data_IF_833934929451
#
_entry.id   IF_833934929451
#
_cell.length_a   1.000
_cell.length_b   1.000
_cell.length_c   1.000
_cell.angle_alpha   90.00
_cell.angle_beta   90.00
_cell.angle_gamma   90.00
#
_symmetry.space_group_name_H-M   'P 1'
#
loop_
_entity.id
_entity.type
_entity.pdbx_description
1 polymer ?
#
# COMPACT_ATOMS: atom_id res chain seq x y z
N UNK A 1 -12.80 -6.02 -15.30
CA UNK A 1 -12.05 -7.37 -15.80
C UNK A 1 -10.99 -6.67 -14.70
N UNK A 2 -9.69 -7.53 -13.89
CA UNK A 2 -9.38 -7.64 -12.93
C UNK A 2 -7.48 -7.07 -14.07
N UNK A 3 -7.12 -5.69 -13.87
CA UNK A 3 -6.13 -5.27 -14.30
C UNK A 3 -4.45 -5.74 -13.67
N UNK A 4 -4.75 -6.77 -13.39
CA UNK A 4 -3.79 -7.23 -12.74
C UNK A 4 -1.91 -7.54 -13.27
N UNK A 5 -0.88 -6.87 -12.94
CA UNK A 5 0.26 -7.12 -13.46
C UNK A 5 0.26 -8.68 -13.18
N UNK A 6 1.11 -9.29 -14.13
CA UNK A 6 1.99 -10.43 -13.74
C UNK A 6 3.18 -10.49 -14.00
N UNK A 7 3.81 -11.20 -13.53
CA UNK A 7 5.17 -11.04 -13.21
C UNK A 7 5.72 -12.53 -13.89
N UNK A 8 6.72 -12.34 -14.49
CA UNK A 8 7.50 -13.71 -14.73
C UNK A 8 8.63 -13.73 -13.66
N UNK A 9 9.18 -14.73 -13.74
CA UNK A 9 10.39 -14.62 -12.48
C UNK A 9 10.91 -16.03 -12.74
N UNK A 10 12.51 -16.02 -13.40
CA UNK A 10 13.05 -17.20 -13.26
C UNK A 10 14.16 -16.97 -12.55
N UNK A 11 15.01 -17.78 -11.64
CA UNK A 11 16.02 -17.69 -10.58
C UNK A 11 17.37 -18.86 -10.84
N UNK A 12 18.36 -18.27 -10.98
CA UNK A 12 19.33 -19.16 -11.82
C UNK A 12 20.81 -18.77 -11.10
N UNK A 13 21.69 -19.98 -10.22
CA UNK A 13 22.68 -18.94 -9.51
C UNK A 13 21.99 -18.16 -8.08
N UNK A 14 22.49 -17.29 -8.26
CA UNK A 14 22.69 -16.10 -7.39
C UNK A 14 21.19 -14.97 -7.88
N UNK A 15 21.32 -15.28 -9.07
CA UNK A 15 20.30 -14.21 -9.80
C UNK A 15 19.10 -14.59 -9.62
N UNK A 16 18.23 -13.47 -9.78
CA UNK A 16 16.64 -13.28 -9.59
C UNK A 16 16.33 -12.72 -11.05
N UNK A 17 15.68 -12.82 -11.74
CA UNK A 17 15.29 -12.09 -13.12
C UNK A 17 13.79 -12.00 -13.32
N UNK A 18 13.25 -10.65 -12.94
CA UNK A 18 11.57 -10.68 -12.95
C UNK A 18 11.56 -9.69 -13.92
N UNK A 19 10.80 -10.05 -15.02
CA UNK A 19 9.75 -9.09 -16.05
C UNK A 19 8.31 -9.04 -15.68
N UNK A 20 7.70 -7.76 -15.91
CA UNK A 20 6.43 -7.22 -15.16
C UNK A 20 5.90 -7.03 -16.81
N UNK A 21 4.20 -7.68 -16.79
CA UNK A 21 3.53 -7.74 -18.28
C UNK A 21 2.01 -7.20 -17.79
N UNK A 22 1.87 -6.10 -17.78
CA UNK A 22 0.28 -5.53 -17.35
C UNK A 22 -0.22 -5.36 -18.92
N UNK A 23 -1.76 -5.45 -19.20
CA UNK A 23 -2.27 -5.17 -20.60
C UNK A 23 -1.96 -4.10 -21.31
N UNK A 24 -1.38 -2.73 -20.91
CA UNK A 24 -1.08 -1.74 -21.52
C UNK A 24 0.46 -1.54 -21.38
N UNK A 25 1.56 -2.66 -21.01
CA UNK A 25 2.74 -2.28 -20.80
C UNK A 25 3.28 -3.85 -20.63
N UNK A 26 4.75 -4.27 -20.98
CA UNK A 26 4.93 -5.11 -20.94
C UNK A 26 6.55 -4.38 -20.66
N UNK A 27 7.15 -5.19 -19.67
CA UNK A 27 8.87 -4.26 -19.46
C UNK A 27 9.85 -4.81 -20.47
N UNK A 28 10.76 -3.83 -20.91
CA UNK A 28 11.61 -3.95 -21.92
C UNK A 28 12.47 -4.90 -22.08
N UNK A 29 12.81 -4.96 -20.48
CA UNK A 29 13.98 -6.24 -20.00
C UNK A 29 13.41 -7.24 -19.00
N UNK A 30 14.12 -7.98 -18.48
CA UNK A 30 14.34 -8.66 -17.08
C UNK A 30 14.70 -7.70 -16.07
N UNK A 31 14.47 -7.22 -15.30
CA UNK A 31 14.82 -6.80 -13.87
C UNK A 31 15.63 -7.62 -12.97
N UNK A 32 17.24 -7.67 -12.98
CA UNK A 32 18.06 -8.52 -11.81
C UNK A 32 18.19 -7.92 -10.74
N UNK A 33 18.10 -8.92 -9.78
CA UNK A 33 18.22 -8.46 -8.24
C UNK A 33 19.39 -10.02 -7.61
N UNK A 34 20.03 -9.49 -6.98
CA UNK A 34 20.68 -10.75 -6.76
C UNK A 34 20.36 -11.22 -4.93
N UNK A 35 20.89 -12.49 -4.60
CA UNK A 35 20.06 -13.40 -3.40
C UNK A 35 20.66 -12.66 -1.93
N UNK A 36 21.72 -11.78 -2.20
CA UNK A 36 21.97 -10.82 -1.09
C UNK A 36 21.03 -9.65 -1.00
N UNK A 37 20.86 -9.02 -2.20
CA UNK A 37 19.89 -8.23 -1.82
C UNK A 37 18.46 -8.87 -0.76
N UNK A 38 18.36 -9.48 -0.95
CA UNK A 38 17.15 -10.32 -0.52
C UNK A 38 17.03 -9.97 0.91
N UNK A 39 18.33 -10.59 1.63
CA UNK A 39 18.86 -10.75 2.65
C UNK A 39 19.22 -9.26 3.37
N UNK A 40 19.70 -8.77 2.55
CA UNK A 40 19.63 -6.68 2.82
C UNK A 40 18.04 -6.80 3.07
N UNK A 41 17.20 -6.89 1.90
CA UNK A 41 16.15 -6.51 2.03
C UNK A 41 15.31 -7.39 3.77
N UNK A 42 15.82 -8.43 3.77
CA UNK A 42 14.87 -8.55 4.81
C UNK A 42 15.15 -8.23 6.66
N UNK A 43 16.27 -7.83 6.33
CA UNK A 43 17.32 -7.23 7.59
C UNK A 43 16.67 -5.47 7.70
N UNK A 44 16.83 -4.92 6.71
CA UNK A 44 16.83 -3.27 6.31
C UNK A 44 15.26 -2.86 6.25
N UNK A 45 14.24 -4.03 5.09
CA UNK A 45 12.89 -3.83 5.25
C UNK A 45 12.61 -2.86 4.13
N UNK A 46 13.65 -2.15 3.71
CA UNK A 46 13.34 -1.51 2.36
C UNK A 46 14.79 -1.16 1.47
N UNK A 47 14.99 -1.16 0.01
CA UNK A 47 15.92 -0.67 -0.29
C UNK A 47 15.41 -0.53 -2.02
N UNK A 48 16.93 -0.02 -2.76
CA UNK A 48 17.01 0.14 -3.93
C UNK A 48 17.49 -0.20 -4.64
N UNK A 49 17.28 -0.91 -5.87
CA UNK A 49 18.36 -1.70 -6.38
C UNK A 49 18.39 -1.41 -7.89
N UNK A 50 19.40 -1.39 -8.27
CA UNK A 50 19.42 -0.48 -9.86
C UNK A 50 19.99 -1.91 -10.73
N UNK A 51 19.77 -1.66 -12.23
CA UNK A 51 19.79 -2.62 -13.30
C UNK A 51 19.50 -2.07 -14.49
N UNK A 52 21.53 -2.00 -15.22
CA UNK A 52 21.50 -0.81 -15.95
C UNK A 52 21.17 0.70 -15.72
N UNK A 53 19.80 1.15 -16.70
CA UNK A 53 19.45 2.46 -16.73
C UNK A 53 18.36 2.42 -15.63
N UNK A 54 17.38 1.37 -15.62
CA UNK A 54 15.75 1.09 -14.23
C UNK A 54 16.51 0.77 -12.99
N UNK A 55 15.41 1.17 -12.40
CA UNK A 55 16.10 1.17 -10.80
C UNK A 55 14.64 0.22 -10.17
N UNK A 56 14.26 -0.27 -9.12
CA UNK A 56 13.55 -0.95 -8.54
C UNK A 56 13.49 -0.70 -6.83
N UNK A 57 12.75 -0.38 -6.10
CA UNK A 57 12.03 0.47 -4.83
C UNK A 57 11.52 -1.19 -4.33
N UNK A 58 12.54 -1.88 -3.45
CA UNK A 58 11.90 -3.06 -2.51
C UNK A 58 11.45 -2.51 -1.58
N UNK A 59 10.27 -3.08 -0.98
CA UNK A 59 9.95 -3.53 0.28
C UNK A 59 8.86 -4.55 1.10
N UNK A 60 9.30 -4.74 2.10
CA UNK A 60 8.86 -5.67 2.92
C UNK A 60 7.66 -4.89 4.01
N UNK A 61 6.24 -5.04 3.74
CA UNK A 61 5.48 -4.63 4.08
C UNK A 61 5.09 -6.04 4.95
N UNK A 62 4.45 -6.23 6.60
CA UNK A 62 3.60 -6.72 7.36
C UNK A 62 2.57 -6.18 6.87
N UNK A 63 1.93 -7.73 7.00
CA UNK A 63 -0.04 -7.66 6.31
C UNK A 63 -0.84 -7.92 7.35
N UNK A 64 -1.56 -7.62 7.57
CA UNK A 64 -3.32 -7.43 8.60
C UNK A 64 -2.70 -9.17 9.30
N UNK A 65 -2.32 -10.21 8.68
CA UNK A 65 -2.38 -11.24 8.95
C UNK A 65 -0.78 -11.68 9.43
N UNK A 66 -0.09 -10.76 9.89
CA UNK A 66 1.34 -10.73 10.33
C UNK A 66 2.49 -11.72 9.36
N UNK A 67 1.81 -12.33 7.81
CA UNK A 67 2.78 -12.58 6.74
C UNK A 67 3.42 -10.70 6.43
N UNK A 68 4.51 -10.89 5.35
CA UNK A 68 4.87 -9.93 4.45
C UNK A 68 4.75 -9.93 3.22
N UNK A 69 4.42 -9.05 2.89
CA UNK A 69 3.88 -8.62 1.66
C UNK A 69 5.14 -7.73 0.79
N UNK A 70 6.11 -8.63 -0.42
CA UNK A 70 7.10 -7.88 -1.19
C UNK A 70 6.47 -6.82 -1.69
N UNK A 71 6.22 -5.53 -1.64
CA UNK A 71 6.06 -4.35 -3.08
C UNK A 71 7.57 -4.00 -3.41
N UNK A 72 7.46 -4.26 -4.71
CA UNK A 72 8.03 -3.78 -5.59
C UNK A 72 7.81 -2.47 -6.57
N UNK A 73 8.19 -1.36 -6.27
CA UNK A 73 7.85 -0.62 -7.68
C UNK A 73 8.94 0.35 -8.57
N UNK A 74 9.12 -0.72 -9.75
CA UNK A 74 10.17 -0.50 -10.80
C UNK A 74 9.60 0.57 -11.49
N UNK A 75 10.74 1.33 -11.58
CA UNK A 75 10.98 2.46 -12.68
C UNK A 75 11.75 2.00 -14.12
N UNK A 76 10.64 1.47 -15.06
CA UNK A 76 11.71 1.53 -16.07
C UNK A 76 12.02 2.78 -16.94
N UNK A 77 13.30 2.80 -17.38
CA UNK A 77 13.71 4.28 -18.06
C UNK A 77 14.74 3.63 -19.22
N UNK A 78 13.84 3.85 -20.41
CA UNK A 78 14.50 3.42 -21.89
C UNK A 78 15.29 4.94 -22.45
N UNK A 79 16.29 4.21 -23.27
CA UNK A 79 16.85 5.49 -24.36
C UNK A 79 16.21 6.29 -24.87
N UNK A 80 16.08 7.42 -25.39
CA UNK A 80 14.84 7.92 -26.67
C UNK A 80 15.60 8.86 -27.51
N UNK A 81 17.20 8.87 -27.18
CA UNK A 81 18.28 9.92 -28.18
C UNK A 81 18.17 11.22 -27.33
N UNK A 82 18.78 12.14 -28.16
CA UNK A 82 19.32 13.31 -27.50
C UNK A 82 19.14 14.00 -26.23
N UNK A 83 20.29 12.53 -25.27
CA UNK A 83 19.89 12.75 -23.58
C UNK A 83 18.77 12.63 -23.23
N UNK A 84 17.77 12.65 -23.76
CA UNK A 84 16.38 12.05 -23.23
C UNK A 84 16.48 10.92 -22.77
N UNK A 85 15.74 10.47 -21.53
CA UNK A 85 14.82 9.45 -21.33
C UNK A 85 13.46 9.37 -21.08
N UNK A 86 12.61 8.15 -21.67
CA UNK A 86 11.48 8.19 -21.34
C UNK A 86 11.48 7.07 -20.13
N UNK A 87 10.19 7.02 -19.67
CA UNK A 87 10.36 6.05 -17.83
C UNK A 87 8.59 5.79 -18.53
N UNK A 88 8.41 4.54 -17.24
CA UNK A 88 7.20 4.22 -16.87
C UNK A 88 7.22 3.65 -15.07
N UNK A 89 6.65 4.02 -14.46
CA UNK A 89 6.60 3.14 -12.93
C UNK A 89 5.55 2.34 -13.16
N UNK A 90 5.73 1.41 -12.56
CA UNK A 90 4.48 0.08 -12.20
C UNK A 90 5.11 -0.86 -10.88
N UNK A 91 4.20 -1.01 -9.83
CA UNK A 91 3.71 -1.26 -8.61
C UNK A 91 3.44 -2.62 -8.77
N UNK A 92 3.93 -3.75 -8.24
CA UNK A 92 3.39 -4.89 -8.05
C UNK A 92 3.41 -5.37 -6.52
N UNK A 93 2.68 -6.29 -6.16
CA UNK A 93 2.56 -6.74 -4.62
C UNK A 93 2.61 -8.57 -4.85
N UNK A 94 3.62 -9.03 -3.90
CA UNK A 94 3.69 -10.56 -3.78
C UNK A 94 3.55 -11.06 -2.39
N UNK A 95 3.23 -12.01 -2.08
CA UNK A 95 3.42 -12.67 -0.85
C UNK A 95 5.14 -13.11 -0.54
N UNK A 96 5.70 -12.44 0.33
CA UNK A 96 6.87 -12.72 0.44
C UNK A 96 7.38 -14.08 0.44
N UNK A 97 6.83 -15.01 1.18
CA UNK A 97 6.78 -16.35 1.75
C UNK A 97 7.01 -17.16 0.23
N UNK A 98 5.37 -17.07 -0.75
CA UNK A 98 5.14 -17.54 -1.47
C UNK A 98 6.57 -16.87 -2.58
N UNK A 99 7.05 -15.86 -2.71
CA UNK A 99 7.93 -15.17 -3.97
C UNK A 99 8.92 -16.24 -3.20
N UNK A 100 10.16 -16.48 -2.13
CA UNK A 100 10.90 -17.24 -1.76
C UNK A 100 10.64 -18.46 -2.19
N UNK A 101 9.32 -19.18 -2.04
CA UNK A 101 9.08 -20.03 -2.48
C UNK A 101 9.33 -20.76 -4.22
N UNK A 102 8.83 -19.72 -4.91
CA UNK A 102 8.74 -19.74 -6.34
C UNK A 102 10.53 -19.26 -6.73
N UNK A 103 11.19 -18.68 -5.76
CA UNK A 103 12.19 -18.20 -6.28
C UNK A 103 13.33 -19.44 -6.25
N UNK A 104 13.19 -20.52 -5.05
CA UNK A 104 13.53 -22.09 -4.89
C UNK A 104 13.61 -22.94 -5.92
N UNK A 105 11.69 -22.89 -6.23
CA UNK A 105 11.70 -24.14 -7.22
C UNK A 105 12.11 -23.54 -8.59
N UNK A 106 11.90 -22.28 -9.40
CA UNK A 106 12.67 -22.01 -10.84
C UNK A 106 14.26 -22.45 -10.50
N UNK A 107 14.48 -22.07 -9.93
CA UNK A 107 16.11 -22.18 -9.39
C UNK A 107 15.93 -24.21 -9.82
N UNK A 108 15.73 -24.94 -8.61
CA UNK A 108 15.66 -26.52 -9.05
C UNK A 108 15.25 -26.82 -10.13
N UNK A 109 14.16 -26.68 -11.06
CA UNK A 109 13.77 -26.67 -11.98
C UNK A 109 14.17 -26.43 -13.06
N UNK A 110 15.23 -24.94 -13.01
CA UNK A 110 15.36 -24.89 -14.29
C UNK A 110 14.31 -23.75 -15.36
N UNK A 111 13.15 -23.54 -14.15
CA UNK A 111 11.89 -22.87 -15.38
C UNK A 111 11.46 -21.90 -14.89
N UNK A 112 10.83 -21.24 -15.78
CA UNK A 112 10.30 -19.84 -15.53
C UNK A 112 8.41 -19.55 -14.99
N UNK A 113 8.84 -19.33 -14.07
CA UNK A 113 7.17 -19.16 -13.14
C UNK A 113 6.56 -17.83 -13.30
N UNK A 114 5.29 -18.16 -13.42
CA UNK A 114 4.20 -16.66 -13.99
C UNK A 114 3.59 -16.67 -12.58
N UNK A 115 3.45 -15.66 -11.76
CA UNK A 115 2.83 -14.87 -10.73
C UNK A 115 1.59 -13.59 -11.07
N UNK A 116 0.21 -13.57 -10.35
CA UNK A 116 -0.17 -12.35 -10.30
C UNK A 116 0.21 -11.52 -9.32
N UNK A 117 0.21 -10.29 -9.49
CA UNK A 117 0.42 -9.27 -8.47
C UNK A 117 -0.97 -9.32 -7.64
N UNK A 118 -0.75 -9.69 -6.64
CA UNK A 118 -1.73 -8.54 -5.41
C UNK A 118 -2.71 -7.85 -5.35
N UNK A 119 -3.84 -7.78 -5.30
CA UNK A 119 -4.27 -6.53 -5.57
C UNK A 119 -4.30 -5.20 -4.39
N UNK A 120 -4.35 -4.19 -4.52
CA UNK A 120 -3.91 -3.35 -3.64
C UNK A 120 -5.22 -3.10 -2.49
N UNK A 121 -4.53 -3.60 -1.71
CA UNK A 121 -6.12 -3.64 0.08
C UNK A 121 -6.87 -2.14 -0.09
N UNK A 122 -8.04 -2.20 0.08
CA UNK A 122 -9.02 -1.23 0.44
C UNK A 122 -9.01 -0.63 1.33
N UNK A 123 -7.64 0.88 1.69
CA UNK A 123 -8.00 0.98 3.11
C UNK A 123 -8.08 0.13 4.03
N UNK A 124 -8.02 0.78 5.37
CA UNK A 124 -8.30 0.37 6.95
C UNK A 124 -10.13 0.00 7.02
N UNK A 125 -10.03 -0.72 7.99
CA UNK A 125 -11.29 -1.12 8.24
C UNK A 125 -11.76 -0.14 9.62
N UNK A 126 -13.23 0.36 8.92
CA UNK A 126 -13.07 2.05 10.21
C UNK A 126 -14.00 0.94 11.20
N UNK A 127 -13.65 1.39 12.43
CA UNK A 127 -14.67 0.88 13.48
C UNK A 127 -15.49 1.93 14.43
N UNK A 128 -16.51 2.21 14.62
CA UNK A 128 -17.10 2.95 15.39
C UNK A 128 -17.15 2.52 17.07
N UNK A 129 -16.90 2.58 18.04
CA UNK A 129 -16.68 2.43 19.12
C UNK A 129 -17.85 3.67 20.24
N UNK A 130 -17.95 4.61 19.26
CA UNK A 130 -18.85 6.24 19.94
C UNK A 130 -20.16 5.57 19.31
N UNK A 131 -20.58 5.83 20.91
CA UNK A 131 -22.35 5.71 21.00
C UNK A 131 -22.95 6.71 20.57
N UNK A 132 -22.54 7.98 21.94
CA UNK A 132 -23.21 9.21 21.61
C UNK A 132 -23.33 10.06 20.42
N UNK A 133 -22.18 10.64 20.49
CA UNK A 133 -21.89 11.46 19.06
C UNK A 133 -22.23 10.97 17.87
N UNK A 134 -21.60 10.03 17.10
CA UNK A 134 -22.27 8.86 16.07
C UNK A 134 -23.61 8.81 16.42
N UNK A 135 -24.25 8.82 17.17
CA UNK A 135 -26.10 8.64 16.87
C UNK A 135 -26.50 10.19 16.59
N UNK A 136 -25.63 10.97 17.31
CA UNK A 136 -25.79 12.48 17.34
C UNK A 136 -25.72 12.51 16.09
N UNK A 137 -24.76 12.66 15.40
CA UNK A 137 -24.04 12.90 14.03
C UNK A 137 -25.26 11.83 13.11
N UNK A 138 -25.63 10.82 13.07
CA UNK A 138 -26.01 9.99 12.27
C UNK A 138 -27.35 10.79 11.71
N UNK A 139 -28.01 11.33 13.02
CA UNK A 139 -29.90 11.86 13.10
C UNK A 139 -29.80 13.07 12.29
N UNK A 140 -28.82 13.73 11.90
CA UNK A 140 -28.54 15.16 11.04
C UNK A 140 -27.98 14.82 9.53
N UNK A 141 -28.33 14.98 8.34
CA UNK A 141 -28.22 14.52 7.42
C UNK A 141 -26.98 15.45 6.71
N UNK A 142 -26.87 16.42 7.16
CA UNK A 142 -25.55 17.60 7.42
C UNK A 142 -24.51 17.06 7.53
N UNK A 143 -24.78 16.49 8.81
CA UNK A 143 -23.20 15.94 9.81
C UNK A 143 -22.90 14.85 8.72
N UNK A 144 -23.71 13.72 8.65
CA UNK A 144 -23.56 12.11 8.44
C UNK A 144 -23.01 12.80 6.75
N UNK A 145 -23.21 13.57 5.61
CA UNK A 145 -22.47 13.78 4.67
C UNK A 145 -21.35 14.25 4.93
N UNK A 146 -20.83 14.93 5.37
CA UNK A 146 -19.89 15.63 5.94
C UNK A 146 -18.55 14.17 6.88
N UNK A 147 -19.35 14.30 7.63
CA UNK A 147 -18.68 13.17 8.14
C UNK A 147 -17.93 11.49 7.11
N UNK A 148 -19.04 11.72 6.45
CA UNK A 148 -18.42 10.21 5.46
C UNK A 148 -17.81 10.68 4.33
N UNK A 149 -17.78 11.93 3.84
CA UNK A 149 -16.49 12.98 3.11
C UNK A 149 -15.34 12.45 3.66
N UNK A 150 -15.07 13.23 4.97
CA UNK A 150 -14.31 13.32 5.43
C UNK A 150 -14.10 11.20 5.80
N UNK A 151 -14.41 10.59 6.56
CA UNK A 151 -13.45 9.64 5.90
C UNK A 151 -13.34 9.23 4.89
N UNK A 152 -13.94 9.15 3.71
CA UNK A 152 -13.35 8.99 2.54
C UNK A 152 -12.24 9.52 1.82
N UNK A 153 -11.91 10.88 2.53
CA UNK A 153 -10.93 11.53 2.28
C UNK A 153 -9.79 11.06 2.89
N UNK A 154 -9.70 10.93 4.41
CA UNK A 154 -8.37 11.01 5.02
C UNK A 154 -8.12 9.25 5.25
N UNK A 155 -9.26 8.46 5.95
CA UNK A 155 -9.10 7.43 6.76
C UNK A 155 -9.22 6.21 5.88
N UNK A 156 -9.68 6.48 4.61
CA UNK A 156 -9.83 5.42 3.36
C UNK A 156 -8.64 5.18 2.72
N UNK A 157 -8.07 6.56 2.76
CA UNK A 157 -6.22 6.44 1.78
C UNK A 157 -5.58 6.34 2.68
N UNK A 158 -5.73 5.66 4.24
CA UNK A 158 -4.55 5.62 4.89
C UNK A 158 -3.90 4.29 4.80
N UNK A 159 -3.47 3.76 3.70
CA UNK A 159 -2.28 2.56 2.90
C UNK A 159 -1.75 2.10 3.88
N UNK A 160 -1.70 0.90 4.14
CA UNK A 160 -1.07 0.03 5.42
C UNK A 160 -1.55 0.38 7.00
N UNK A 161 -3.18 0.94 7.57
CA UNK A 161 -3.23 1.24 8.45
C UNK A 161 -4.14 -0.32 8.09
N UNK A 162 -4.33 -0.79 9.30
CA UNK A 162 -5.10 -2.32 9.56
C UNK A 162 -6.91 -1.96 10.05
N UNK A 163 -7.03 -1.02 11.15
CA UNK A 163 -8.07 -0.33 11.76
C UNK A 163 -7.84 0.79 12.05
N UNK A 164 -8.62 1.52 11.96
CA UNK A 164 -9.07 3.31 12.88
C UNK A 164 -10.43 2.55 13.53
N UNK A 165 -9.99 2.56 14.72
CA UNK A 165 -11.64 2.90 16.25
C UNK A 165 -11.64 4.07 16.48
N UNK A 166 -13.41 4.37 16.19
CA UNK A 166 -13.22 5.96 16.53
C UNK A 166 -14.51 5.76 17.80
N UNK A 167 -14.30 6.47 19.03
CA UNK A 167 -14.72 7.04 19.97
C UNK A 167 -15.51 7.96 20.23
N UNK A 168 -16.21 8.00 21.14
CA UNK A 168 -16.68 9.40 21.55
C UNK A 168 -15.57 10.73 22.32
N UNK A 169 -15.62 11.57 21.03
CA UNK A 169 -14.91 12.77 22.24
C UNK A 169 -15.98 13.57 23.54
N UNK A 170 -15.46 14.38 23.75
CA UNK A 170 -15.66 15.19 24.94
C UNK A 170 -16.17 16.68 24.19
N UNK A 171 -16.07 16.90 23.39
CA UNK A 171 -17.22 17.56 22.11
C UNK A 171 -17.57 16.93 21.28
N UNK A 172 -18.96 17.75 21.38
CA UNK A 172 -20.26 17.45 21.19
C UNK A 172 -20.09 17.25 19.17
N UNK A 173 -20.78 16.21 18.30
CA UNK A 173 -20.79 15.32 16.85
C UNK A 173 -18.70 15.38 16.69
N UNK A 174 -17.97 15.22 17.41
CA UNK A 174 -16.41 15.42 17.54
C UNK A 174 -16.03 13.15 17.98
N UNK A 175 -15.09 12.89 17.40
CA UNK A 175 -14.46 11.97 17.68
C UNK A 175 -13.23 11.57 18.08
N UNK A 176 -12.95 10.57 18.90
CA UNK A 176 -11.57 10.54 19.07
C UNK A 176 -11.14 9.21 18.51
N UNK A 177 -10.07 9.44 17.48
CA UNK A 177 -9.56 7.95 17.11
C UNK A 177 -8.40 7.43 17.68
N UNK A 178 -8.02 5.78 17.35
CA UNK A 178 -7.17 5.51 17.32
C UNK A 178 -6.60 4.10 15.83
N UNK A 179 -5.19 4.64 15.55
CA UNK A 179 -4.99 3.74 14.72
C UNK A 179 -4.22 2.24 15.37
N UNK A 180 -4.81 1.31 14.63
CA UNK A 180 -4.33 0.26 14.07
C UNK A 180 -3.34 -0.16 13.25
N UNK A 181 -2.18 -0.86 12.99
CA UNK A 181 -1.01 -1.04 12.07
C UNK A 181 -0.68 -2.84 11.99
N UNK A 182 -0.56 -3.12 11.41
CA UNK A 182 0.41 -4.03 11.02
C UNK A 182 1.78 -4.53 12.37
N UNK A 183 1.88 -3.19 12.86
CA UNK A 183 3.14 -2.82 13.26
C UNK A 183 2.44 -2.74 14.56
N UNK A 184 1.74 -2.17 15.06
CA UNK A 184 1.08 -1.91 16.24
C UNK A 184 0.35 -0.73 16.26
N UNK A 185 0.31 -0.20 17.78
CA UNK A 185 -0.73 0.36 17.64
C UNK A 185 -0.14 1.97 16.37
N UNK A 186 -0.65 3.12 16.25
CA UNK A 186 -0.18 3.45 14.47
C UNK A 186 -1.23 4.95 15.17
N UNK A 187 -1.28 6.09 14.56
CA UNK A 187 -1.39 7.21 15.09
C UNK A 187 -2.62 7.13 15.94
N UNK A 188 -2.97 8.17 16.92
CA UNK A 188 -4.45 8.66 17.84
C UNK A 188 -4.31 10.50 17.66
N UNK A 189 -5.97 10.90 18.17
CA UNK A 189 -6.17 12.12 18.44
C UNK A 189 -7.31 12.01 18.11
N UNK A 190 -8.39 13.56 17.42
CA UNK A 190 -9.18 14.07 17.53
C UNK A 190 -9.53 14.35 16.14
N UNK A 191 -10.80 13.79 15.58
CA UNK A 191 -11.63 14.56 14.58
C UNK A 191 -12.61 15.33 15.34
N UNK A 192 -12.31 16.56 15.06
CA UNK A 192 -13.06 17.36 15.81
C UNK A 192 -13.84 18.38 14.62
N UNK A 193 -15.10 18.95 14.71
CA UNK A 193 -16.20 19.28 14.12
C UNK A 193 -16.28 20.81 14.50
N UNK A 194 -15.44 21.86 13.17
CA UNK A 194 -15.23 23.05 13.09
C UNK A 194 -16.25 23.60 13.27
N UNK A 195 -16.20 24.60 13.29
CA UNK A 195 -17.43 25.69 12.91
C UNK A 195 -19.28 25.00 12.97
N UNK A 196 -19.44 25.09 14.22
CA UNK A 196 -20.54 24.04 14.28
C UNK A 196 -21.46 24.55 14.81
N UNK A 197 -21.31 26.49 15.09
CA UNK A 197 -22.98 27.28 14.65
C UNK A 197 -23.11 27.75 13.75
N UNK A 198 -22.26 27.19 12.56
CA UNK A 198 -23.28 26.89 10.69
C UNK A 198 -22.97 25.82 10.43
N UNK A 199 -23.93 24.90 10.64
CA UNK A 199 -23.56 23.91 9.88
C UNK A 199 -23.49 23.74 8.56
N UNK A 200 -23.91 24.54 7.61
CA UNK A 200 -23.05 24.75 5.99
C UNK A 200 -21.31 25.08 5.97
N UNK A 201 -21.34 25.51 6.25
CA UNK A 201 -19.80 25.89 6.78
C UNK A 201 -18.96 24.91 7.38
N UNK A 202 -19.72 24.27 8.61
CA UNK A 202 -18.88 23.36 9.46
C UNK A 202 -18.00 22.33 8.91
N UNK A 203 -17.27 21.44 9.23
CA UNK A 203 -15.69 20.35 8.37
C UNK A 203 -15.61 19.84 9.57
N UNK A 204 -15.13 18.99 9.59
CA UNK A 204 -14.23 18.25 9.81
C UNK A 204 -12.77 18.20 9.48
N UNK A 205 -11.89 18.37 10.53
CA UNK A 205 -10.29 18.16 10.70
C UNK A 205 -9.93 17.44 11.72
N UNK A 206 -8.57 16.69 11.44
CA UNK A 206 -7.73 15.64 12.28
C UNK A 206 -6.72 16.83 12.89
N UNK A 207 -6.81 16.41 13.98
CA UNK A 207 -6.14 16.98 15.40
C UNK A 207 -5.09 15.83 15.70
N UNK A 208 -3.49 15.56 15.78
CA UNK A 208 -2.79 14.18 16.56
C UNK A 208 -1.74 14.82 17.07
#
# INVERSE_FOLDING_TARGET
MNNRTMIKLSASEDCITLRTFSKEYHSPQGFIFLEKDLLELEEKRYMTVSDIRSFAKLALRKTMEQGNILEISFTWLRDIGREEVAGRTETVRLSYEKFKAFVKESRERGIQLRVLSLEEHTGPKIEFQSRRNLKAVAETKALRKKLGKFLGKHFLRWQGSRQITVYDDFEPYSFFFQEQTPYGSGMCGGVILHGRENLEKAYYGIHT
#
